data_IF_681169286808
#
_entry.id   IF_681169286808
#
_cell.length_a   1.000
_cell.length_b   1.000
_cell.length_c   1.000
_cell.angle_alpha   90.00
_cell.angle_beta   90.00
_cell.angle_gamma   90.00
#
_symmetry.space_group_name_H-M   'P 1'
#
loop_
_entity.id
_entity.type
_entity.pdbx_description
1 polymer ?
#
# COMPACT_ATOMS: atom_id res chain seq x y z
N UNK A 1 0.49 8.53 -8.92
CA UNK A 1 0.14 9.98 -8.46
C UNK A 1 0.53 11.05 -9.30
N UNK A 2 -0.07 11.48 -10.13
CA UNK A 2 0.16 12.09 -11.32
C UNK A 2 -0.82 13.45 -11.25
N UNK A 3 0.48 15.11 -11.32
CA UNK A 3 -0.35 16.14 -11.52
C UNK A 3 -0.47 16.97 -12.92
N UNK A 4 -1.32 16.60 -13.36
CA UNK A 4 -1.27 17.51 -14.87
C UNK A 4 -0.93 16.83 -16.03
N UNK A 5 -1.08 15.55 -15.33
CA UNK A 5 -0.65 13.76 -16.45
C UNK A 5 0.94 13.70 -15.94
N UNK A 6 2.02 14.53 -14.84
CA UNK A 6 3.21 13.92 -14.96
C UNK A 6 2.95 13.31 -13.73
N UNK A 7 3.85 11.94 -13.18
CA UNK A 7 3.96 11.40 -12.15
C UNK A 7 4.96 12.56 -11.61
N UNK A 8 4.12 12.71 -9.84
CA UNK A 8 5.18 13.36 -9.25
C UNK A 8 5.84 12.81 -7.81
N UNK A 9 6.50 13.10 -7.68
CA UNK A 9 7.30 13.01 -5.96
C UNK A 9 6.82 13.49 -4.80
N UNK A 10 6.17 13.11 -4.04
CA UNK A 10 5.10 13.71 -2.42
C UNK A 10 5.29 14.87 -2.19
N UNK A 11 6.90 15.75 -1.78
CA UNK A 11 7.12 17.02 -1.47
C UNK A 11 7.24 17.77 -1.94
N UNK A 12 7.21 18.02 -3.82
CA UNK A 12 6.83 19.11 -4.98
C UNK A 12 5.19 19.28 -4.89
N UNK A 13 4.91 18.10 -4.79
CA UNK A 13 3.15 18.03 -4.73
C UNK A 13 2.67 19.23 -4.02
N UNK A 14 2.90 19.22 -2.57
CA UNK A 14 2.07 20.08 -1.71
C UNK A 14 3.05 21.27 -1.81
N UNK A 15 4.06 21.49 -2.47
CA UNK A 15 4.34 23.22 -2.95
C UNK A 15 3.61 23.61 -4.19
N UNK A 16 3.33 23.00 -5.08
CA UNK A 16 2.55 23.31 -6.25
C UNK A 16 1.50 23.39 -6.12
N UNK A 17 0.80 22.84 -4.96
CA UNK A 17 -0.61 22.78 -4.75
C UNK A 17 -1.10 23.98 -3.71
N UNK A 18 -0.34 24.38 -3.08
CA UNK A 18 -0.06 25.71 -2.15
C UNK A 18 -0.13 26.71 -2.86
N UNK A 19 0.27 26.94 -4.27
CA UNK A 19 0.55 28.38 -5.04
C UNK A 19 -1.25 28.76 -5.61
N UNK A 20 -2.14 29.58 -5.91
CA UNK A 20 -3.61 29.47 -6.20
C UNK A 20 -3.32 30.66 -7.05
N UNK A 21 -2.26 30.39 -8.20
CA UNK A 21 -1.93 30.60 -9.42
C UNK A 21 -1.92 29.35 -10.07
N UNK A 22 -1.49 28.21 -9.35
CA UNK A 22 -1.76 26.97 -10.14
C UNK A 22 -3.00 26.64 -10.79
N UNK A 23 -4.06 27.15 -9.86
CA UNK A 23 -5.08 26.51 -10.16
C UNK A 23 -6.02 26.90 -11.53
N UNK A 24 -6.76 25.82 -12.15
CA UNK A 24 -7.21 24.71 -12.20
C UNK A 24 -6.13 23.84 -12.49
N UNK A 25 -6.26 22.49 -11.59
CA UNK A 25 -4.84 22.04 -11.62
C UNK A 25 -6.08 20.11 -11.54
N UNK A 26 -5.58 19.05 -12.61
CA UNK A 26 -6.04 17.66 -12.74
C UNK A 26 -5.05 17.24 -11.99
N UNK A 27 -5.79 15.97 -11.06
CA UNK A 27 -5.09 15.44 -9.96
C UNK A 27 -5.52 13.86 -10.28
N UNK A 28 -4.63 13.20 -10.66
CA UNK A 28 -5.10 11.31 -10.98
C UNK A 28 -4.35 10.71 -8.97
N UNK A 29 -5.13 10.86 -8.84
CA UNK A 29 -5.49 9.05 -7.33
C UNK A 29 -4.83 8.15 -7.96
N UNK A 30 -4.48 7.05 -7.16
CA UNK A 30 -4.30 5.50 -7.40
C UNK A 30 -4.09 4.89 -6.31
N UNK A 31 -3.94 3.64 -5.91
CA UNK A 31 -3.25 2.72 -5.16
C UNK A 31 -1.87 2.95 -5.23
N UNK A 32 -1.62 3.38 -3.72
CA UNK A 32 0.04 3.77 -3.60
C UNK A 32 0.46 2.10 -3.96
N UNK A 33 2.01 1.78 -4.91
CA UNK A 33 2.75 0.61 -4.99
C UNK A 33 3.42 0.63 -3.87
N UNK A 34 3.53 -0.59 -3.03
CA UNK A 34 4.35 -1.12 -2.04
C UNK A 34 5.45 -1.33 -2.48
N UNK A 35 6.64 -0.56 -1.69
CA UNK A 35 7.71 -0.79 -2.10
C UNK A 35 8.68 -1.38 -1.41
N UNK A 36 9.76 -2.12 -1.67
CA UNK A 36 10.33 -3.30 -1.53
C UNK A 36 10.46 -3.53 0.14
N UNK A 37 10.94 -2.22 0.96
CA UNK A 37 11.19 -2.16 2.14
C UNK A 37 9.55 -2.62 2.83
N UNK A 38 8.75 -1.75 2.26
CA UNK A 38 7.29 -2.65 2.92
C UNK A 38 6.90 -4.03 2.74
N UNK A 39 7.59 -4.55 1.87
CA UNK A 39 7.20 -6.03 1.19
C UNK A 39 7.64 -6.43 2.54
N UNK A 40 9.32 -6.24 3.02
CA UNK A 40 9.95 -7.01 3.52
C UNK A 40 8.85 -6.76 4.91
N UNK A 41 9.34 -5.85 5.31
CA UNK A 41 8.30 -5.35 6.78
C UNK A 41 6.42 -5.93 6.74
N UNK A 42 5.98 -5.89 5.69
CA UNK A 42 4.65 -7.09 6.25
C UNK A 42 5.24 -8.28 5.81
N UNK A 43 5.97 -8.87 4.82
CA UNK A 43 6.65 -10.36 5.09
C UNK A 43 7.17 -10.67 6.46
N UNK A 44 7.56 -9.56 7.18
CA UNK A 44 8.20 -10.43 9.01
C UNK A 44 6.96 -9.93 9.75
N UNK A 45 5.95 -8.73 9.44
CA UNK A 45 4.50 -9.23 9.84
C UNK A 45 3.89 -10.51 9.78
N UNK A 46 3.98 -10.68 8.50
CA UNK A 46 3.36 -12.16 8.57
C UNK A 46 3.66 -13.12 9.01
N UNK A 47 5.40 -13.44 8.98
CA UNK A 47 5.86 -14.56 10.13
C UNK A 47 5.64 -14.32 11.38
N UNK A 48 5.34 -13.39 12.06
CA UNK A 48 5.23 -13.52 13.32
C UNK A 48 3.61 -13.76 13.55
N UNK A 49 2.34 -13.40 12.48
CA UNK A 49 1.17 -13.49 12.91
C UNK A 49 0.98 -15.48 12.50
N UNK A 50 1.75 -15.92 11.78
CA UNK A 50 1.98 -17.25 11.56
C UNK A 50 2.16 -17.73 12.82
N UNK A 51 3.30 -17.40 13.41
CA UNK A 51 3.52 -18.30 14.68
C UNK A 51 2.64 -17.66 16.06
N UNK A 52 2.36 -16.87 15.97
CA UNK A 52 1.22 -16.28 17.12
C UNK A 52 -0.20 -16.90 17.40
N UNK A 53 -0.70 -16.68 15.81
CA UNK A 53 -1.77 -17.48 15.53
C UNK A 53 -2.16 -18.84 15.73
N UNK A 54 -1.33 -19.82 16.49
CA UNK A 54 -1.48 -21.06 16.82
C UNK A 54 -0.65 -21.91 15.64
N UNK A 55 0.94 -22.31 15.87
CA UNK A 55 1.27 -23.65 15.42
C UNK A 55 0.31 -24.40 15.27
N UNK A 56 0.12 -25.02 13.97
CA UNK A 56 -0.90 -26.62 14.84
C UNK A 56 0.40 -27.55 15.06
N UNK A 57 -0.01 -28.33 15.94
CA UNK A 57 1.54 -29.19 16.67
C UNK A 57 1.96 -30.20 15.91
N UNK A 58 0.53 -30.73 14.60
CA UNK A 58 1.26 -32.26 14.29
C UNK A 58 -0.03 -32.13 12.70
N UNK A 59 0.54 -30.37 12.07
CA UNK A 59 0.70 -30.30 10.73
C UNK A 59 0.92 -29.92 9.93
N UNK A 60 1.14 -30.51 8.57
CA UNK A 60 1.65 -29.80 6.90
C UNK A 60 1.71 -28.37 6.80
N UNK A 61 2.25 -27.92 6.79
CA UNK A 61 2.28 -26.48 7.09
C UNK A 61 1.62 -25.77 6.03
N UNK A 62 0.02 -25.65 6.22
CA UNK A 62 -0.80 -24.87 5.63
C UNK A 62 -0.57 -23.12 6.05
N UNK A 63 -0.73 -21.95 4.99
CA UNK A 63 -0.07 -20.71 5.23
C UNK A 63 -2.01 -20.59 5.64
N UNK A 64 -2.22 -20.00 6.75
CA UNK A 64 -3.73 -19.58 6.97
C UNK A 64 -4.19 -18.48 5.91
N UNK A 65 -5.55 -18.76 5.15
CA UNK A 65 -6.04 -18.24 4.63
C UNK A 65 -6.68 -16.36 5.27
N UNK A 66 -6.15 -15.33 5.29
CA UNK A 66 -6.89 -14.32 5.64
C UNK A 66 -7.56 -13.72 4.97
N UNK A 67 -9.04 -13.55 5.34
CA UNK A 67 -10.20 -12.95 4.79
C UNK A 67 -9.54 -11.47 4.10
N UNK A 68 -9.89 -11.75 2.56
CA UNK A 68 -9.64 -10.39 2.05
C UNK A 68 -11.50 -9.82 2.14
N UNK A 69 -11.82 -8.42 2.06
CA UNK A 69 -13.12 -8.02 1.63
C UNK A 69 -12.75 -7.25 0.73
N UNK A 70 -12.60 -8.58 -0.44
CA UNK A 70 -12.84 -7.37 -1.66
C UNK A 70 -14.20 -7.67 -2.47
N UNK A 71 -14.74 -6.48 -2.69
CA UNK A 71 -15.50 -5.69 -2.74
C UNK A 71 -15.46 -5.97 -4.74
N UNK A 72 -16.40 -7.65 -4.94
CA UNK A 72 -16.50 -8.05 -6.30
C UNK A 72 -17.38 -6.75 -6.80
N UNK A 73 -16.80 -6.23 -7.87
CA UNK A 73 -17.31 -4.88 -8.59
C UNK A 73 -18.26 -5.68 -9.79
#
# INVERSE_FOLDING_TARGET
LAINGVDTNGKEVLEYLGNPANYPVSIRFGQPRLTSNEKLMLSSMFHSLFAAGGRPRNAVINIPLISKNTKIK
#
